data_IF_675278732607
#
_entry.id   IF_675278732607
#
_cell.length_a   1.000
_cell.length_b   1.000
_cell.length_c   1.000
_cell.angle_alpha   90.00
_cell.angle_beta   90.00
_cell.angle_gamma   90.00
#
_symmetry.space_group_name_H-M   'P 1'
#
loop_
_entity.id
_entity.type
_entity.pdbx_description
1 polymer ?
#
# COMPACT_ATOMS: atom_id res chain seq x y z
N UNK A 1 3.72 10.43 21.24
CA UNK A 1 2.81 11.21 19.91
C UNK A 1 3.00 10.14 19.31
N UNK A 2 1.34 9.50 18.89
CA UNK A 2 1.01 8.86 18.09
C UNK A 2 1.26 9.07 16.58
N UNK A 3 2.25 9.48 15.99
CA UNK A 3 2.61 10.02 14.81
C UNK A 3 2.35 9.52 13.52
N UNK A 4 1.05 10.25 12.86
CA UNK A 4 0.69 9.63 11.51
C UNK A 4 2.01 10.09 10.73
N UNK A 5 2.69 8.75 10.17
CA UNK A 5 4.06 8.95 9.33
C UNK A 5 3.49 9.14 7.69
N UNK A 6 3.24 9.99 6.80
CA UNK A 6 3.08 9.51 5.19
C UNK A 6 4.02 9.38 4.82
N UNK A 7 4.20 8.09 4.48
CA UNK A 7 4.89 7.21 3.83
C UNK A 7 4.18 6.31 2.38
N UNK A 8 5.23 6.94 1.29
CA UNK A 8 4.78 5.90 -0.32
C UNK A 8 4.71 4.94 -0.24
N UNK A 9 3.95 4.04 -1.00
CA UNK A 9 4.16 2.69 -0.83
C UNK A 9 3.51 2.41 -2.11
N UNK A 10 4.24 1.47 -3.75
CA UNK A 10 3.93 1.41 -4.79
C UNK A 10 3.45 -0.18 -4.68
N UNK A 11 2.35 -0.19 -4.71
CA UNK A 11 1.95 -1.84 -4.64
C UNK A 11 2.49 -2.21 -6.31
N UNK A 12 3.10 -3.19 -6.12
CA UNK A 12 4.20 -3.69 -7.17
C UNK A 12 3.45 -5.12 -7.88
N UNK A 13 2.26 -5.30 -6.75
CA UNK A 13 1.60 -6.78 -7.50
C UNK A 13 0.32 -6.57 -8.63
N UNK A 14 0.20 -6.99 -9.56
CA UNK A 14 -0.69 -7.20 -10.86
C UNK A 14 -1.92 -7.39 -10.38
N UNK A 15 -2.44 -7.50 -8.28
CA UNK A 15 -3.37 -8.55 -8.32
C UNK A 15 -4.82 -8.16 -7.51
N UNK A 16 -4.57 -6.81 -7.39
CA UNK A 16 -5.70 -6.78 -6.28
C UNK A 16 -6.70 -5.92 -7.19
N UNK A 17 -7.41 -6.67 -7.28
CA UNK A 17 -9.25 -5.91 -8.16
C UNK A 17 -9.76 -4.59 -7.83
N UNK A 18 -9.57 -4.48 -6.38
CA UNK A 18 -10.36 -3.59 -5.71
C UNK A 18 -9.83 -3.48 -4.23
N UNK A 19 -9.96 -1.78 -4.56
CA UNK A 19 -9.36 -1.22 -3.20
C UNK A 19 -9.74 -1.56 -1.60
N UNK A 20 -11.22 -2.35 -1.63
CA UNK A 20 -11.37 -2.98 -0.37
C UNK A 20 -10.23 -3.75 -0.13
N UNK A 21 -9.67 -4.70 -1.15
CA UNK A 21 -9.16 -5.87 -0.75
C UNK A 21 -7.74 -5.89 -0.59
N UNK A 22 -7.24 -4.81 -0.72
CA UNK A 22 -5.95 -4.04 -0.86
C UNK A 22 -5.71 -3.55 0.97
N UNK A 23 -7.33 -2.41 1.18
CA UNK A 23 -7.18 -1.87 2.66
C UNK A 23 -7.63 -3.02 3.73
N UNK A 24 -7.98 -4.17 3.19
CA UNK A 24 -8.05 -5.33 4.07
C UNK A 24 -6.52 -5.90 4.27
N UNK A 25 -6.45 -6.43 3.15
CA UNK A 25 -4.73 -6.57 3.35
C UNK A 25 -3.69 -5.67 4.55
N UNK A 26 -3.74 -4.71 3.87
CA UNK A 26 -2.54 -3.73 4.89
C UNK A 26 -3.15 -3.98 6.04
N UNK A 27 -4.66 -4.15 6.26
CA UNK A 27 -4.93 -3.76 7.78
C UNK A 27 -4.54 -5.34 8.57
N UNK A 28 -5.23 -6.58 7.94
CA UNK A 28 -4.90 -7.49 8.19
C UNK A 28 -3.59 -8.46 8.32
N UNK A 29 -2.57 -8.25 7.73
CA UNK A 29 -1.38 -9.14 7.47
C UNK A 29 -0.23 -7.63 7.77
N UNK A 30 -0.67 -6.15 7.65
CA UNK A 30 0.75 -5.66 7.90
C UNK A 30 0.37 -4.63 9.01
N UNK A 31 -0.76 -4.90 9.86
CA UNK A 31 -1.29 -3.62 10.58
C UNK A 31 -1.05 -2.26 10.38
N UNK A 32 -1.30 -1.86 9.03
CA UNK A 32 -1.17 -0.72 8.70
C UNK A 32 -3.00 0.04 8.14
N UNK A 33 -3.33 0.97 8.06
CA UNK A 33 -4.29 1.88 8.39
C UNK A 33 -4.37 2.21 6.78
N UNK A 34 -4.73 1.81 5.81
CA UNK A 34 -4.83 2.88 4.36
C UNK A 34 -5.76 3.94 4.51
N UNK A 35 -5.22 5.47 4.63
CA UNK A 35 -6.12 6.31 4.67
C UNK A 35 -6.36 7.60 3.48
N UNK A 36 -5.38 7.19 2.30
CA UNK A 36 -5.85 7.57 1.45
C UNK A 36 -4.97 6.81 0.19
N UNK A 37 -5.50 7.13 -1.35
CA UNK A 37 -4.06 7.02 -2.31
C UNK A 37 -4.26 8.49 -2.98
N UNK A 38 -3.02 8.24 -3.83
CA UNK A 38 -2.89 9.19 -5.04
C UNK A 38 -3.44 8.56 -6.24
N UNK A 39 -4.68 9.65 -6.96
CA UNK A 39 -4.40 8.91 -8.19
C UNK A 39 -4.14 10.07 -9.14
N UNK A 40 -3.23 9.68 -9.80
CA UNK A 40 -2.19 10.18 -11.31
C UNK A 40 -3.16 10.63 -12.05
N UNK A 41 -3.43 11.72 -12.59
CA UNK A 41 -4.36 12.66 -13.58
C UNK A 41 -3.88 11.64 -14.84
N UNK A 42 -4.75 11.53 -15.53
CA UNK A 42 -4.50 11.21 -17.04
C UNK A 42 -3.83 12.33 -18.14
N UNK A 43 -3.74 11.81 -19.48
CA UNK A 43 -2.34 12.29 -20.14
C UNK A 43 -2.42 14.21 -20.37
N UNK A 44 -3.38 14.91 -20.09
CA UNK A 44 -3.97 15.91 -19.98
C UNK A 44 -3.82 16.87 -19.32
N UNK A 45 -3.47 16.70 -17.71
CA UNK A 45 -3.47 17.53 -16.50
C UNK A 45 -2.68 17.00 -15.25
N UNK A 46 -1.49 17.62 -14.79
CA UNK A 46 -0.36 17.02 -14.19
C UNK A 46 -1.01 17.41 -12.28
N UNK A 47 -2.29 16.94 -12.38
CA UNK A 47 -3.55 16.85 -11.27
C UNK A 47 -3.12 15.80 -10.69
N UNK A 48 -2.27 15.72 -9.64
CA UNK A 48 -2.19 14.20 -8.95
C UNK A 48 -3.32 14.63 -7.77
N UNK A 49 -4.29 13.33 -7.53
CA UNK A 49 -5.67 13.91 -6.78
C UNK A 49 -5.37 12.86 -5.63
N UNK A 50 -5.31 13.28 -4.63
CA UNK A 50 -5.87 12.34 -3.26
C UNK A 50 -7.29 11.98 -3.20
N UNK A 51 -7.53 10.98 -3.29
CA UNK A 51 -8.76 9.98 -2.63
C UNK A 51 -8.62 10.01 -1.56
N UNK A 52 -9.11 10.46 -0.46
CA UNK A 52 -9.46 10.01 0.99
C UNK A 52 -10.41 8.66 1.60
N UNK A 53 -10.15 7.65 1.65
CA UNK A 53 -11.58 6.71 1.73
C UNK A 53 -11.60 6.35 0.43
N UNK A 54 -10.57 6.04 -0.80
CA UNK A 54 -10.67 5.65 -2.39
C UNK A 54 -11.91 4.43 -2.06
N UNK A 55 -12.99 5.05 -2.16
CA UNK A 55 -14.08 3.90 -2.31
C UNK A 55 -14.57 3.72 -4.10
N UNK A 56 -14.16 2.68 -4.58
CA UNK A 56 -14.13 2.22 -5.63
C UNK A 56 -13.10 2.69 -7.06
N UNK A 57 -11.94 3.51 -6.37
CA UNK A 57 -10.61 3.86 -7.39
C UNK A 57 -9.84 2.47 -7.75
N UNK A 58 -9.10 2.49 -8.71
CA UNK A 58 -8.89 1.34 -9.20
C UNK A 58 -7.23 1.36 -8.50
N UNK A 59 -6.72 1.08 -8.39
CA UNK A 59 -5.44 0.94 -7.76
C UNK A 59 -4.55 0.85 -8.87
N UNK A 60 -3.79 1.65 -9.77
CA UNK A 60 -2.66 1.15 -10.57
C UNK A 60 -1.21 0.90 -9.99
N UNK A 61 -0.50 -0.34 -10.51
CA UNK A 61 0.96 -0.26 -10.56
C UNK A 61 1.56 1.45 -10.24
N UNK A 62 1.96 1.59 -9.23
CA UNK A 62 3.02 2.65 -8.68
C UNK A 62 1.70 3.92 -8.12
N UNK A 63 0.88 3.35 -8.16
CA UNK A 63 -0.69 4.07 -7.03
C UNK A 63 0.30 4.92 -5.27
N UNK A 64 0.52 5.82 -5.17
CA UNK A 64 0.80 6.19 -3.66
C UNK A 64 -0.30 6.04 -2.69
N UNK A 65 0.10 5.22 -1.66
CA UNK A 65 -1.12 4.62 -0.91
C UNK A 65 -0.36 5.60 0.31
N UNK A 66 -1.53 6.25 1.19
CA UNK A 66 -1.27 7.26 2.46
C UNK A 66 -2.03 5.76 3.55
N UNK A 67 -0.45 5.93 4.71
CA UNK A 67 -0.65 5.14 6.03
C UNK A 67 -0.89 5.39 7.25
N UNK A 68 -1.29 4.97 8.56
CA UNK A 68 -1.30 4.86 9.60
C UNK A 68 -0.19 4.42 9.92
N UNK A 69 0.82 4.84 10.77
CA UNK A 69 1.96 3.36 11.40
C UNK A 69 2.41 4.16 12.53
N UNK A 70 3.52 3.39 13.48
CA UNK A 70 4.02 4.31 14.48
C UNK A 70 5.16 4.55 14.28
N UNK A 71 5.91 3.86 12.77
CA UNK A 71 6.97 4.37 12.43
C UNK A 71 7.01 3.99 10.97
N UNK A 72 8.41 4.79 9.96
CA UNK A 72 8.56 4.29 8.41
C UNK A 72 8.76 2.79 8.50
N UNK A 73 9.37 2.22 8.98
CA UNK A 73 9.63 0.77 8.61
C UNK A 73 8.60 -0.05 8.84
N UNK A 74 7.71 0.23 9.78
CA UNK A 74 6.40 -0.71 9.60
C UNK A 74 5.88 -0.46 8.34
N UNK A 75 5.91 0.77 7.90
CA UNK A 75 4.99 1.25 6.69
C UNK A 75 6.03 0.86 5.00
N UNK A 76 7.26 0.40 5.08
CA UNK A 76 8.26 0.00 4.27
C UNK A 76 7.67 -1.77 4.15
N UNK A 77 7.70 -2.36 4.68
CA UNK A 77 7.07 -3.47 4.51
C UNK A 77 5.97 -3.94 3.80
N UNK A 78 4.95 -2.72 3.60
CA UNK A 78 4.22 -3.19 2.49
C UNK A 78 5.00 -2.78 1.39
N UNK A 79 5.70 -2.16 0.96
CA UNK A 79 6.57 -2.01 -0.05
C UNK A 79 7.26 -3.42 -0.81
N UNK A 80 7.65 -3.88 0.37
CA UNK A 80 8.55 -5.51 0.14
C UNK A 80 7.32 -6.40 0.04
N UNK A 81 5.93 -6.88 0.43
CA UNK A 81 5.24 -7.46 0.60
C UNK A 81 4.82 -7.65 -1.12
N UNK A 82 4.77 -9.22 -0.92
CA UNK A 82 4.57 -9.98 -2.42
C UNK A 82 3.72 -11.25 -2.05
N UNK A 83 2.69 -11.34 -2.60
CA UNK A 83 1.35 -12.42 -2.39
C UNK A 83 2.50 -14.03 -2.22
N UNK A 84 3.13 -14.28 -3.65
CA UNK A 84 4.13 -15.91 -3.75
C UNK A 84 4.80 -15.88 -2.60
N UNK A 85 5.76 -14.69 -1.76
CA UNK A 85 6.87 -14.59 -1.38
C UNK A 85 6.36 -14.71 -0.12
N UNK A 86 4.87 -13.45 0.49
CA UNK A 86 4.66 -13.50 2.00
C UNK A 86 3.57 -13.79 2.54
N UNK A 87 2.55 -14.31 1.26
CA UNK A 87 0.91 -15.01 1.71
C UNK A 87 0.96 -15.82 3.22
N UNK A 88 1.68 -16.97 3.91
CA UNK A 88 1.60 -17.47 5.29
C UNK A 88 2.79 -16.86 5.94
N UNK A 89 2.95 -15.60 6.04
CA UNK A 89 3.79 -15.00 7.08
C UNK A 89 2.29 -14.37 8.00
N UNK A 90 2.88 -14.82 9.10
CA UNK A 90 1.82 -14.22 10.80
C UNK A 90 2.32 -13.67 10.79
N UNK A 91 3.49 -12.77 10.94
CA UNK A 91 3.96 -12.20 11.87
C UNK A 91 4.87 -10.70 10.70
N UNK A 92 4.19 -9.74 10.83
CA UNK A 92 4.11 -8.73 10.17
C UNK A 92 6.01 -8.34 9.77
N UNK A 93 6.44 -8.59 11.15
CA UNK A 93 8.19 -7.74 10.88
C UNK A 93 8.70 -8.99 10.32
N UNK A 94 8.48 -10.08 9.90
CA UNK A 94 9.31 -11.20 9.05
C UNK A 94 9.28 -10.47 7.72
N UNK A 95 8.44 -9.79 7.05
CA UNK A 95 8.27 -9.19 5.93
C UNK A 95 9.32 -8.38 5.40
N UNK A 96 10.56 -9.25 4.68
CA UNK A 96 11.77 -8.29 4.07
C UNK A 96 11.66 -8.64 2.41
N UNK A 97 12.75 -7.72 2.22
CA UNK A 97 12.55 -7.58 0.38
C UNK A 97 12.80 -8.58 -0.24
N UNK A 98 11.69 -8.90 -0.86
CA UNK A 98 11.29 -10.56 -1.56
C UNK A 98 12.73 -10.33 -2.89
N UNK A 99 12.93 -11.54 -3.21
CA UNK A 99 14.06 -12.18 -4.35
C UNK A 99 13.04 -12.47 -5.84
N UNK A 100 11.93 -12.60 -5.70
CA UNK A 100 10.63 -12.43 -6.60
C UNK A 100 11.01 -11.16 -7.98
N UNK A 101 11.58 -11.81 -8.96
CA UNK A 101 12.00 -10.61 -9.99
C UNK A 101 11.00 -10.13 -10.48
N UNK A 102 10.47 -8.75 -11.03
CA UNK A 102 9.50 -7.79 -11.27
C UNK A 102 9.04 -9.07 -12.68
#
# INVERSE_FOLDING_TARGET
>A
MFGMSVVSVSTNSPAFPSTFAISRLCFTKLKLLLLAIEIKGGEEGNDSKISINPRGAKILANTQGFFIAQSADEVKRAWFYCKACHDDIKDETLIKKCKCKN
#
